data_IF_322297088532
#
_entry.id   IF_322297088532
#
_cell.length_a   1.000
_cell.length_b   1.000
_cell.length_c   1.000
_cell.angle_alpha   90.00
_cell.angle_beta   90.00
_cell.angle_gamma   90.00
#
_symmetry.space_group_name_H-M   'P 1'
#
loop_
_entity.id
_entity.type
_entity.pdbx_description
1 polymer ?
#
# COMPACT_ATOMS: atom_id res chain seq x y z
N UNK A 1 28.63 33.24 25.15
CA UNK A 1 27.50 32.79 25.34
C UNK A 1 26.83 32.44 24.87
N UNK A 2 26.94 31.91 23.44
CA UNK A 2 25.56 31.88 22.10
C UNK A 2 26.50 30.53 21.36
N UNK A 3 25.83 29.09 21.84
CA UNK A 3 24.77 28.70 21.13
C UNK A 3 25.04 27.45 20.26
N UNK A 4 25.15 26.19 19.92
CA UNK A 4 24.96 24.96 19.35
C UNK A 4 24.18 25.75 17.87
N UNK A 5 25.04 24.88 16.77
CA UNK A 5 24.51 24.14 15.76
C UNK A 5 25.59 23.25 15.12
N UNK A 6 25.18 22.11 15.31
CA UNK A 6 25.89 20.74 15.07
C UNK A 6 25.66 20.74 13.24
N UNK A 7 27.20 21.20 12.74
CA UNK A 7 26.78 21.10 11.37
C UNK A 7 26.72 19.31 10.70
N UNK A 8 25.61 19.45 10.20
CA UNK A 8 24.86 18.17 9.58
C UNK A 8 25.42 18.95 8.43
N UNK A 9 26.83 17.49 7.60
CA UNK A 9 26.83 17.82 6.42
C UNK A 9 25.85 18.12 5.24
N UNK A 10 25.21 19.33 4.26
CA UNK A 10 24.06 19.25 3.34
C UNK A 10 24.26 17.87 2.45
N UNK A 11 24.81 17.48 1.85
CA UNK A 11 25.23 16.65 1.01
C UNK A 11 24.39 15.07 0.94
N UNK A 12 23.15 15.00 1.23
CA UNK A 12 22.28 13.82 0.88
C UNK A 12 21.04 14.32 0.91
N UNK A 13 20.37 14.78 0.00
CA UNK A 13 18.84 14.95 -0.40
C UNK A 13 18.47 15.39 -1.49
N UNK A 14 19.49 15.73 -2.53
CA UNK A 14 19.14 16.42 -3.41
C UNK A 14 19.34 16.01 -5.16
N UNK A 15 19.00 14.50 -5.17
CA UNK A 15 19.07 14.04 -6.59
C UNK A 15 18.08 13.31 -6.92
N UNK A 16 16.52 13.70 -6.62
CA UNK A 16 15.44 13.75 -7.24
C UNK A 16 14.92 15.31 -7.79
N UNK A 17 14.98 15.84 -8.86
CA UNK A 17 14.49 16.80 -9.51
C UNK A 17 12.70 17.23 -8.49
N UNK A 18 12.61 18.56 -8.31
CA UNK A 18 11.80 19.82 -8.55
C UNK A 18 11.81 20.38 -7.82
N UNK A 19 11.73 21.86 -7.96
CA UNK A 19 10.98 22.92 -7.68
C UNK A 19 9.90 23.20 -8.54
N UNK A 20 9.05 24.00 -7.32
CA UNK A 20 7.51 24.23 -7.79
C UNK A 20 6.63 23.72 -7.13
N UNK A 21 5.63 24.26 -6.25
CA UNK A 21 4.49 23.22 -5.61
C UNK A 21 3.28 23.61 -6.26
N UNK A 22 2.86 21.83 -6.88
CA UNK A 22 1.58 21.97 -7.01
C UNK A 22 1.09 20.39 -6.90
N UNK A 23 0.79 19.76 -6.18
CA UNK A 23 0.67 18.25 -6.02
C UNK A 23 1.14 16.65 -5.52
N UNK A 24 1.31 16.30 -4.74
CA UNK A 24 1.49 15.05 -4.49
C UNK A 24 3.24 14.28 -4.25
N UNK A 25 3.71 14.97 -3.28
CA UNK A 25 5.09 14.57 -3.40
C UNK A 25 4.80 12.83 -3.54
N UNK A 26 5.05 12.27 -4.79
CA UNK A 26 5.40 11.01 -4.95
C UNK A 26 7.03 11.00 -3.76
N UNK A 27 7.21 10.91 -2.30
CA UNK A 27 8.41 10.35 -1.93
C UNK A 27 8.20 9.48 -2.85
N UNK A 28 8.83 8.62 -3.30
CA UNK A 28 9.53 7.33 -4.55
C UNK A 28 10.30 7.05 -2.92
N UNK A 29 8.98 6.42 -2.22
CA UNK A 29 9.66 4.95 -1.23
C UNK A 29 10.10 4.08 -2.17
N UNK A 30 11.43 3.89 -2.30
CA UNK A 30 11.68 3.34 -3.10
C UNK A 30 12.08 2.23 -1.80
N UNK A 31 11.14 1.38 -2.12
CA UNK A 31 11.83 -0.08 -1.05
C UNK A 31 13.03 -0.46 -1.18
N UNK A 32 13.77 -0.53 -0.29
CA UNK A 32 15.13 -0.68 -0.52
C UNK A 32 14.89 -2.43 -0.78
N UNK A 33 15.33 -2.70 -1.92
CA UNK A 33 15.42 -3.85 -2.82
C UNK A 33 14.61 -3.83 -3.88
N UNK A 34 13.89 -2.81 -4.25
CA UNK A 34 13.44 -2.26 -5.59
C UNK A 34 14.28 -1.89 -6.50
N UNK A 35 15.02 -2.89 -7.22
CA UNK A 35 15.81 -2.41 -8.61
C UNK A 35 15.15 -1.61 -9.62
N UNK A 36 14.02 -2.55 -10.16
CA UNK A 36 12.82 -1.94 -10.96
C UNK A 36 11.88 -0.56 -10.80
N UNK A 37 12.04 -0.11 -9.65
CA UNK A 37 11.37 0.65 -8.95
C UNK A 37 9.57 0.47 -9.33
N UNK A 38 9.20 -0.89 -9.42
CA UNK A 38 7.80 -0.87 -9.79
C UNK A 38 7.16 -1.00 -8.82
N UNK A 39 7.65 -0.79 -7.38
CA UNK A 39 7.14 -0.76 -6.21
C UNK A 39 6.60 -2.30 -5.42
N UNK A 40 7.35 -3.26 -5.72
CA UNK A 40 7.62 -4.80 -5.17
C UNK A 40 8.64 -4.79 -5.42
N UNK A 41 9.32 -5.96 -4.15
CA UNK A 41 10.62 -6.48 -3.79
C UNK A 41 9.85 -7.87 -4.25
N UNK A 42 10.24 -8.43 -6.05
CA UNK A 42 10.13 -9.93 -5.94
C UNK A 42 11.98 -10.39 -6.84
N UNK A 43 11.36 -10.83 -7.55
CA UNK A 43 12.30 -12.15 -8.57
C UNK A 43 12.88 -11.27 -9.92
N UNK A 44 11.92 -10.77 -9.99
CA UNK A 44 12.74 -9.54 -10.94
C UNK A 44 14.19 -8.45 -10.45
N UNK A 45 13.86 -8.22 -9.25
CA UNK A 45 14.74 -7.34 -8.65
C UNK A 45 16.03 -8.40 -8.53
N UNK A 46 15.86 -9.48 -7.93
CA UNK A 46 16.49 -10.50 -7.48
C UNK A 46 17.17 -11.04 -9.15
N UNK A 47 16.93 -11.08 -10.23
CA UNK A 47 17.50 -10.98 -11.29
C UNK A 47 18.26 -9.67 -11.93
N UNK A 48 17.68 -8.66 -12.00
CA UNK A 48 18.86 -7.65 -11.84
C UNK A 48 20.01 -7.78 -10.55
N UNK A 49 19.91 -8.08 -9.48
CA UNK A 49 21.32 -7.73 -8.89
C UNK A 49 22.13 -9.19 -8.98
N UNK A 50 21.36 -10.09 -9.39
CA UNK A 50 22.31 -11.44 -10.38
C UNK A 50 22.95 -11.15 -11.56
N UNK A 51 22.29 -10.07 -12.23
CA UNK A 51 23.20 -9.31 -13.41
C UNK A 51 24.26 -8.63 -13.51
N UNK A 52 24.17 -8.13 -12.37
CA UNK A 52 25.19 -7.39 -12.02
C UNK A 52 25.79 -7.56 -10.47
N UNK A 53 25.93 -8.74 -10.22
CA UNK A 53 26.52 -9.61 -9.03
C UNK A 53 28.40 -9.44 -9.40
N UNK A 54 28.85 -8.83 -8.18
CA UNK A 54 30.14 -8.33 -7.99
C UNK A 54 30.67 -7.36 -8.54
N UNK A 55 29.59 -6.74 -9.51
CA UNK A 55 29.89 -5.64 -10.54
C UNK A 55 30.55 -4.37 -9.52
N UNK A 56 31.74 -3.65 -9.95
CA UNK A 56 32.32 -2.22 -9.20
C UNK A 56 32.72 -1.65 -9.91
N UNK A 57 32.00 -1.51 -11.37
CA UNK A 57 32.09 -0.51 -12.67
C UNK A 57 30.84 0.37 -12.73
N UNK A 58 30.40 1.52 -12.46
CA UNK A 58 29.08 2.00 -13.07
C UNK A 58 28.00 1.29 -12.39
N UNK A 59 28.44 1.16 -10.93
CA UNK A 59 27.00 0.56 -10.02
C UNK A 59 26.21 1.51 -9.44
N UNK A 60 25.00 1.39 -9.83
CA UNK A 60 24.26 2.30 -8.89
C UNK A 60 22.92 1.37 -8.40
N UNK A 61 21.30 1.99 -7.70
CA UNK A 61 20.41 1.43 -7.48
C UNK A 61 20.06 0.52 -8.37
N UNK A 62 19.75 1.02 -9.85
CA UNK A 62 19.50 0.28 -10.56
C UNK A 62 20.08 -1.17 -10.77
N UNK A 63 21.27 -0.88 -10.59
CA UNK A 63 22.19 -2.33 -10.91
C UNK A 63 21.66 -3.07 -9.75
N UNK A 64 21.52 -2.97 -8.85
CA UNK A 64 21.78 -3.41 -7.50
C UNK A 64 22.32 -3.35 -6.17
N UNK A 65 22.98 -1.91 -6.12
CA UNK A 65 23.66 -1.64 -4.76
C UNK A 65 22.85 -0.88 -4.33
N UNK A 66 22.40 -1.47 -3.03
CA UNK A 66 21.00 -0.78 -2.35
C UNK A 66 21.68 -0.01 -1.01
N UNK A 67 22.54 0.04 -1.07
CA UNK A 67 23.79 0.08 0.12
C UNK A 67 24.53 1.51 -0.05
N UNK A 68 24.83 1.55 -1.31
CA UNK A 68 25.33 2.91 -2.24
C UNK A 68 26.90 2.89 -1.75
N UNK A 69 27.49 1.43 -1.75
CA UNK A 69 29.28 1.05 -1.39
C UNK A 69 29.82 0.79 -2.25
N UNK A 70 29.47 1.03 -3.84
CA UNK A 70 30.29 1.05 -5.17
C UNK A 70 30.56 -0.30 -5.66
N UNK A 71 29.78 -1.43 -4.77
CA UNK A 71 29.88 -2.60 -5.26
C UNK A 71 28.36 -3.74 -5.11
N UNK A 72 28.31 -4.45 -5.50
CA UNK A 72 26.72 -5.56 -5.63
C UNK A 72 27.24 -6.61 -5.18
N UNK A 73 27.45 -6.61 -3.79
CA UNK A 73 27.67 -8.31 -3.42
C UNK A 73 26.80 -8.43 -2.10
N UNK A 74 27.21 -9.53 -1.10
CA UNK A 74 26.31 -9.91 -0.46
C UNK A 74 25.20 -9.45 0.74
N UNK A 75 25.47 -8.17 0.68
CA UNK A 75 24.99 -7.17 1.68
C UNK A 75 23.71 -6.70 0.96
N UNK A 76 23.97 -6.29 -0.90
CA UNK A 76 22.42 -6.08 -1.27
C UNK A 76 21.66 -6.62 -1.57
N UNK A 77 21.90 -8.33 -1.31
CA UNK A 77 21.25 -9.26 -1.23
C UNK A 77 20.59 -9.55 0.08
N UNK A 78 21.12 -9.22 0.90
CA UNK A 78 20.90 -9.19 2.42
C UNK A 78 19.37 -8.32 2.53
N UNK A 79 19.57 -7.17 1.79
CA UNK A 79 19.10 -6.21 1.69
C UNK A 79 17.60 -6.33 1.38
N UNK A 80 17.82 -6.87 -0.26
CA UNK A 80 16.90 -7.25 -1.42
C UNK A 80 15.96 -8.40 -0.20
N UNK A 81 16.24 -9.10 0.26
CA UNK A 81 15.81 -10.70 0.99
C UNK A 81 15.13 -10.12 2.16
N UNK A 82 15.82 -9.11 3.14
CA UNK A 82 14.86 -8.11 4.43
C UNK A 82 13.67 -7.35 3.83
N UNK A 83 13.68 -7.22 2.59
CA UNK A 83 12.14 -6.50 1.92
C UNK A 83 10.96 -7.08 0.77
N UNK A 84 11.88 -8.44 0.79
CA UNK A 84 11.02 -9.71 0.12
C UNK A 84 9.54 -9.25 0.41
N UNK A 85 8.65 -9.12 -0.93
CA UNK A 85 7.91 -9.31 -1.11
C UNK A 85 6.77 -7.59 -0.28
N UNK A 86 7.55 -6.60 0.02
CA UNK A 86 6.84 -6.11 0.34
C UNK A 86 6.78 -4.99 -0.86
N UNK A 87 5.44 -4.27 -0.71
CA UNK A 87 4.75 -3.39 -1.79
C UNK A 87 4.32 -2.10 -1.34
N UNK A 88 4.55 -0.75 -2.13
CA UNK A 88 3.90 0.46 -2.37
C UNK A 88 2.53 0.80 -2.86
N UNK A 89 2.09 -0.36 -3.10
CA UNK A 89 0.82 -0.21 -3.71
C UNK A 89 -0.66 -0.02 -2.51
N UNK A 90 -1.10 1.42 -2.67
CA UNK A 90 -2.31 1.07 -1.98
C UNK A 90 -2.91 0.26 -1.83
N UNK A 91 -3.29 -0.41 -0.64
CA UNK A 91 -3.84 -1.31 -0.15
C UNK A 91 -5.29 -0.68 -0.16
N UNK A 92 -6.10 -0.59 -1.14
CA UNK A 92 -7.89 -0.28 -1.13
C UNK A 92 -8.17 -1.60 0.13
N UNK A 93 -8.08 -0.85 1.22
CA UNK A 93 -9.33 -1.53 2.02
C UNK A 93 -10.62 -1.41 1.17
N UNK A 94 -10.88 -2.72 1.61
CA UNK A 94 -12.13 -2.89 0.55
C UNK A 94 -13.11 -2.65 1.61
N UNK A 95 -13.19 -1.61 2.81
CA UNK A 95 -14.60 -1.41 3.68
C UNK A 95 -16.02 -1.52 2.82
N UNK A 96 -16.19 -2.56 3.35
CA UNK A 96 -17.77 -2.67 2.58
C UNK A 96 -18.51 -1.63 3.22
N UNK A 97 -18.71 -0.91 2.83
CA UNK A 97 -19.78 0.41 3.14
C UNK A 97 -21.23 -0.06 3.02
N UNK A 98 -21.83 -0.13 4.03
CA UNK A 98 -23.29 -1.01 4.18
C UNK A 98 -24.24 0.12 3.34
N UNK A 99 -24.33 0.03 2.27
CA UNK A 99 -25.01 1.08 1.43
C UNK A 99 -26.62 1.15 1.86
N UNK A 100 -26.67 2.50 2.42
CA UNK A 100 -28.04 3.05 3.29
C UNK A 100 -29.10 2.58 2.45
N UNK A 101 -29.05 2.08 1.01
CA UNK A 101 -30.24 1.55 0.52
C UNK A 101 -31.16 0.33 0.80
N UNK A 102 -29.85 -0.68 1.72
CA UNK A 102 -30.40 -2.02 1.88
C UNK A 102 -31.24 -2.52 3.50
N UNK A 103 -31.46 -0.97 4.20
CA UNK A 103 -32.34 -0.54 5.11
C UNK A 103 -33.86 -0.28 4.41
N UNK A 104 -33.87 0.78 3.26
CA UNK A 104 -34.91 0.74 2.90
C UNK A 104 -35.88 -0.42 2.26
N UNK A 105 -34.91 -1.43 1.67
CA UNK A 105 -35.62 -2.57 0.83
C UNK A 105 -36.19 -3.15 2.34
N UNK A 106 -36.01 -3.32 3.07
CA UNK A 106 -36.01 -4.44 4.51
C UNK A 106 -36.89 -3.72 5.10
N UNK A 107 -37.54 -2.65 5.79
CA UNK A 107 -38.78 -2.15 6.47
C UNK A 107 -39.92 -2.30 5.57
N UNK A 108 -40.39 -2.57 4.06
CA UNK A 108 -42.13 -2.28 3.39
C UNK A 108 -41.74 -3.85 3.70
N UNK A 109 -40.85 -5.09 3.47
CA UNK A 109 -41.35 -5.93 3.39
C UNK A 109 -41.40 -6.88 5.26
N UNK A 110 -41.02 -5.85 6.09
CA UNK A 110 -41.18 -6.30 7.46
C UNK A 110 -42.88 -6.22 8.11
N UNK A 111 -42.92 -4.98 7.46
CA UNK A 111 -44.53 -4.04 7.79
C UNK A 111 -45.56 -5.02 7.05
N UNK A 112 -45.03 -5.35 5.56
CA UNK A 112 -45.80 -6.32 5.08
C UNK A 112 -46.33 -7.83 5.40
N UNK A 113 -45.36 -8.24 6.53
CA UNK A 113 -45.19 -9.52 6.87
C UNK A 113 -45.96 -9.63 8.28
N UNK A 114 -46.28 -7.91 8.46
CA UNK A 114 -46.77 -7.84 10.15
C UNK A 114 -48.02 -7.98 9.88
N UNK A 115 -48.92 -7.20 9.01
CA UNK A 115 -50.00 -6.91 8.56
C UNK A 115 -50.77 -8.05 8.07
N UNK A 116 -49.91 -9.05 6.94
CA UNK A 116 -50.47 -10.22 7.02
C UNK A 116 -50.57 -11.29 8.00
N UNK A 117 -49.78 -11.74 8.88
CA UNK A 117 -49.74 -11.99 10.10
C UNK A 117 -51.24 -11.42 11.35
N UNK A 118 -51.58 -10.28 11.08
CA UNK A 118 -52.55 -9.41 11.88
C UNK A 118 -53.82 -10.15 11.02
N UNK A 119 -53.97 -10.32 10.13
CA UNK A 119 -55.43 -10.15 9.18
C UNK A 119 -55.55 -11.69 9.18
N UNK A 120 -54.59 -12.59 9.57
CA UNK A 120 -54.84 -14.31 9.58
C UNK A 120 -55.27 -14.32 11.10
N UNK A 121 -55.13 -13.40 11.63
CA UNK A 121 -55.51 -14.00 13.39
C UNK A 121 -56.89 -13.32 13.64
N UNK A 122 -57.69 -12.77 12.74
CA UNK A 122 -58.81 -11.93 13.14
C UNK A 122 -59.46 -12.87 12.17
N UNK A 123 -59.36 -13.47 11.03
CA UNK A 123 -60.03 -14.66 10.20
C UNK A 123 -60.94 -15.71 10.92
N UNK A 124 -59.45 -16.40 11.98
CA UNK A 124 -59.96 -17.88 13.17
C UNK A 124 -60.56 -17.58 13.98
N UNK A 125 -61.33 -15.80 14.20
CA UNK A 125 -62.53 -15.58 15.32
C UNK A 125 -63.54 -15.85 14.69
N UNK A 126 -63.73 -15.65 13.38
CA UNK A 126 -64.68 -15.82 12.70
C UNK A 126 -65.38 -17.10 12.30
N UNK A 127 -64.94 -18.36 12.57
CA UNK A 127 -65.20 -19.60 12.22
C UNK A 127 -65.81 -20.38 13.27
N UNK A 128 -66.39 -19.77 14.58
CA UNK A 128 -66.78 -20.46 16.08
C UNK A 128 -67.84 -19.78 15.98
N UNK A 129 -68.49 -19.42 15.10
CA UNK A 129 -70.13 -18.92 15.41
C UNK A 129 -70.70 -19.71 14.15
#
# INVERSE_FOLDING_TARGET
MESQQYGISPNQKDRCGLRNGHHYQRVSDTIPGDANQDGVVDDQDASILALHWRDTADVSWFTGDFNDDGAVDERDASILASHWGMTNQPTVSMTSVPEPSALVMLLPLAAAAQCARRARRTRRHKQHA
#
